data_IF_542082368840
#
_entry.id   IF_542082368840
#
_cell.length_a   1.000
_cell.length_b   1.000
_cell.length_c   1.000
_cell.angle_alpha   90.00
_cell.angle_beta   90.00
_cell.angle_gamma   90.00
#
_symmetry.space_group_name_H-M   'P 1'
#
loop_
_entity.id
_entity.type
_entity.pdbx_description
1 polymer ?
#
# COMPACT_ATOMS: atom_id res chain seq x y z
N UNK A 1 8.14 16.59 19.89
CA UNK A 1 8.53 15.30 20.46
C UNK A 1 7.98 14.18 18.99
N UNK A 2 8.71 13.53 18.39
CA UNK A 2 8.58 12.93 17.52
C UNK A 2 8.63 11.13 18.49
N UNK A 3 7.39 10.45 18.88
CA UNK A 3 7.36 9.46 19.36
C UNK A 3 7.70 8.73 18.34
N UNK A 4 9.13 7.92 17.77
CA UNK A 4 9.67 6.91 17.27
C UNK A 4 8.81 5.82 17.35
N UNK A 5 7.38 5.58 16.27
CA UNK A 5 6.51 4.79 16.51
C UNK A 5 7.47 3.60 15.35
N UNK A 6 8.02 2.68 16.41
CA UNK A 6 8.73 1.19 15.28
C UNK A 6 7.46 0.56 14.51
N UNK A 7 7.70 0.91 13.20
CA UNK A 7 6.30 -0.16 12.38
C UNK A 7 7.31 -1.33 12.55
N UNK A 8 6.76 -2.41 12.86
CA UNK A 8 6.71 -3.82 13.36
C UNK A 8 6.72 -4.29 11.64
N UNK A 9 7.66 -4.81 11.15
CA UNK A 9 7.51 -6.13 9.78
C UNK A 9 6.90 -6.93 10.03
N UNK A 10 5.84 -7.56 9.77
CA UNK A 10 5.29 -9.22 9.72
C UNK A 10 5.42 -9.76 8.51
N UNK A 11 5.05 -11.23 8.57
CA UNK A 11 4.92 -12.19 7.58
C UNK A 11 3.64 -12.90 7.80
N UNK A 12 2.61 -13.26 6.84
CA UNK A 12 1.88 -13.81 6.70
C UNK A 12 1.85 -14.97 5.78
N UNK A 13 1.72 -16.22 5.98
CA UNK A 13 1.24 -17.52 5.21
C UNK A 13 -0.05 -17.63 4.72
N UNK A 14 -0.33 -17.99 3.95
CA UNK A 14 -1.83 -18.49 3.53
C UNK A 14 -1.59 -20.02 2.77
N UNK A 15 -2.24 -21.13 3.22
CA UNK A 15 -2.20 -22.57 3.27
C UNK A 15 -3.61 -22.98 2.05
N UNK A 16 -3.24 -24.58 1.95
CA UNK A 16 -3.22 -24.85 0.47
C UNK A 16 -5.33 -25.05 0.32
N UNK A 17 -6.22 -24.56 0.01
CA UNK A 17 -7.41 -24.32 -0.01
C UNK A 17 -8.07 -23.74 -1.35
N UNK A 18 -7.23 -23.14 -2.30
CA UNK A 18 -8.08 -22.61 -3.85
C UNK A 18 -7.38 -23.74 -4.71
N UNK A 19 -8.13 -22.94 -5.74
CA UNK A 19 -7.32 -23.48 -7.43
C UNK A 19 -6.24 -22.33 -7.45
N UNK A 20 -5.08 -23.34 -7.57
CA UNK A 20 -3.41 -22.44 -7.64
C UNK A 20 -3.67 -21.10 -7.81
N UNK A 21 -3.58 -20.54 -6.76
CA UNK A 21 -3.36 -18.60 -7.32
C UNK A 21 -2.44 -18.26 -7.78
N UNK A 22 -2.61 -18.00 -9.21
CA UNK A 22 -1.56 -18.21 -10.24
C UNK A 22 -1.25 -16.70 -10.39
N UNK A 23 0.32 -16.19 -10.03
CA UNK A 23 0.88 -15.36 -9.83
C UNK A 23 2.25 -15.04 -10.54
N UNK A 24 2.97 -13.93 -10.90
CA UNK A 24 4.48 -13.65 -11.61
C UNK A 24 4.69 -12.82 -10.35
N UNK A 25 5.95 -12.94 -10.18
CA UNK A 25 7.17 -12.24 -9.61
C UNK A 25 6.59 -10.40 -9.80
N UNK A 26 6.54 -10.05 -8.75
CA UNK A 26 6.45 -8.82 -9.33
C UNK A 26 4.67 -8.54 -8.68
N UNK A 27 3.68 -9.31 -8.65
CA UNK A 27 2.25 -9.28 -8.52
C UNK A 27 2.02 -9.02 -7.31
N UNK A 28 0.41 -7.99 -6.81
CA UNK A 28 0.19 -7.74 -5.62
C UNK A 28 -1.50 -8.31 -5.79
N UNK A 29 -1.37 -9.20 -4.40
CA UNK A 29 -2.98 -9.52 -4.67
C UNK A 29 -4.00 -8.10 -3.74
N UNK A 30 -4.86 -8.08 -3.96
CA UNK A 30 -5.96 -7.02 -3.00
C UNK A 30 -6.71 -7.54 -2.33
N UNK A 31 -6.17 -7.70 -1.18
CA UNK A 31 -7.59 -8.20 0.18
C UNK A 31 -8.48 -7.20 0.50
N UNK A 32 -9.76 -8.12 -0.23
CA UNK A 32 -11.02 -7.49 0.43
C UNK A 32 -11.50 -7.64 2.38
N UNK A 33 -10.97 -6.39 2.72
CA UNK A 33 -10.89 -6.26 4.36
C UNK A 33 -11.83 -5.67 4.94
N UNK A 34 -13.10 -6.43 5.74
CA UNK A 34 -13.77 -5.94 6.16
C UNK A 34 -14.05 -4.77 7.39
N UNK A 35 -14.96 -3.92 7.41
CA UNK A 35 -14.82 -3.29 8.48
C UNK A 35 -15.25 -3.58 10.39
N UNK A 36 -14.65 -3.32 10.99
CA UNK A 36 -14.70 -4.10 12.30
C UNK A 36 -16.14 -4.09 12.85
N UNK A 37 -16.83 -4.75 13.32
CA UNK A 37 -17.65 -5.57 13.38
C UNK A 37 -18.06 -4.60 14.71
N UNK A 38 -17.60 -3.88 15.73
CA UNK A 38 -17.39 -3.06 16.53
C UNK A 38 -17.96 -1.57 15.98
N UNK A 39 -17.25 -1.21 15.18
CA UNK A 39 -17.23 -0.06 14.58
C UNK A 39 -18.66 0.32 13.59
N UNK A 40 -19.18 -0.63 13.02
CA UNK A 40 -19.88 -1.00 12.42
C UNK A 40 -21.47 -0.93 12.99
N UNK A 41 -21.43 -1.45 14.20
CA UNK A 41 -22.21 -1.67 15.19
C UNK A 41 -22.16 0.20 15.93
N UNK A 42 -21.56 0.27 16.37
CA UNK A 42 -21.70 1.98 16.41
C UNK A 42 -22.50 3.11 15.88
N UNK A 43 -21.93 2.95 14.32
CA UNK A 43 -22.63 3.54 13.50
C UNK A 43 -23.68 3.45 13.01
N UNK A 44 -24.46 1.99 13.30
CA UNK A 44 -25.54 2.02 12.93
C UNK A 44 -26.56 1.65 14.14
N UNK A 45 -25.92 2.07 15.31
CA UNK A 45 -26.88 1.84 16.38
C UNK A 45 -27.01 3.55 16.31
N UNK A 46 -26.16 4.23 16.14
CA UNK A 46 -26.08 6.37 15.95
C UNK A 46 -27.40 6.34 15.30
N UNK A 47 -27.38 5.67 14.02
CA UNK A 47 -28.42 5.93 13.11
C UNK A 47 -29.74 5.16 13.48
N UNK A 48 -30.06 4.61 14.47
CA UNK A 48 -31.21 4.29 14.72
C UNK A 48 -31.85 2.81 14.07
N UNK A 49 -30.78 2.24 13.71
CA UNK A 49 -31.28 0.90 12.47
C UNK A 49 -30.72 -0.55 13.02
N UNK A 50 -29.49 -0.24 14.24
CA UNK A 50 -28.48 -1.49 14.35
C UNK A 50 -29.66 -2.58 14.78
N UNK A 51 -30.91 -2.68 15.28
CA UNK A 51 -32.08 -3.52 15.42
C UNK A 51 -32.24 -4.33 13.72
N UNK A 52 -32.34 -3.70 12.78
CA UNK A 52 -32.64 -4.61 11.46
C UNK A 52 -31.38 -4.49 11.04
N UNK A 53 -29.88 -4.67 11.23
CA UNK A 53 -28.64 -4.40 10.37
C UNK A 53 -28.93 -5.54 9.19
N UNK A 54 -29.97 -6.99 10.20
CA UNK A 54 -29.21 -7.68 9.38
C UNK A 54 -30.14 -8.11 8.31
N UNK A 55 -31.66 -7.09 8.47
CA UNK A 55 -32.63 -7.44 7.32
C UNK A 55 -32.40 -7.41 6.19
N UNK A 56 -32.72 -7.70 4.89
CA UNK A 56 -32.67 -7.76 3.45
C UNK A 56 -33.49 -6.56 3.60
N UNK A 57 -32.74 -5.35 2.88
CA UNK A 57 -33.15 -4.00 2.06
C UNK A 57 -33.11 -3.82 1.02
N UNK A 58 -33.84 -3.25 0.24
CA UNK A 58 -33.89 -3.00 -1.31
C UNK A 58 -33.77 -1.14 -1.65
N UNK A 59 -32.40 -1.28 -2.15
CA UNK A 59 -32.29 0.23 -2.55
C UNK A 59 -32.80 1.15 -3.49
N UNK A 60 -33.74 2.18 -3.65
CA UNK A 60 -34.38 2.68 -4.54
C UNK A 60 -33.82 4.19 -4.92
N UNK A 61 -33.82 4.66 -5.80
CA UNK A 61 -33.62 6.52 -6.02
C UNK A 61 -34.90 6.67 -5.56
N UNK A 62 -34.77 7.87 -4.72
CA UNK A 62 -36.39 8.74 -4.28
C UNK A 62 -37.01 9.41 -5.44
N UNK A 63 -37.92 9.40 -5.87
CA UNK A 63 -38.80 9.80 -6.90
C UNK A 63 -38.77 11.18 -7.00
N UNK A 64 -38.80 11.78 -5.36
CA UNK A 64 -38.66 13.19 -4.89
C UNK A 64 -37.41 13.77 -5.26
N UNK A 65 -36.62 13.02 -5.67
CA UNK A 65 -34.84 13.51 -5.33
C UNK A 65 -35.29 15.02 -6.78
N UNK A 66 -34.22 15.75 -6.27
CA UNK A 66 -33.85 16.86 -7.38
C UNK A 66 -32.70 16.61 -7.80
N UNK A 67 -31.69 15.74 -7.43
CA UNK A 67 -30.63 15.28 -8.00
C UNK A 67 -30.24 14.73 -9.30
N UNK A 68 -30.30 15.86 -10.47
CA UNK A 68 -29.81 15.01 -12.05
C UNK A 68 -29.16 14.11 -11.86
N UNK A 69 -29.28 12.92 -12.43
CA UNK A 69 -28.78 12.11 -13.01
C UNK A 69 -28.33 10.68 -11.55
N UNK A 70 -29.96 10.89 -11.04
CA UNK A 70 -29.07 10.25 -9.09
C UNK A 70 -29.43 8.94 -9.67
N UNK A 71 -28.13 7.91 -9.02
CA UNK A 71 -27.67 7.08 -9.48
C UNK A 71 -27.89 5.94 -8.00
N UNK A 72 -27.88 4.41 -7.85
CA UNK A 72 -27.56 3.76 -6.80
C UNK A 72 -26.23 3.50 -6.67
N UNK A 73 -25.35 4.18 -5.46
CA UNK A 73 -23.43 4.05 -5.76
C UNK A 73 -23.28 2.45 -5.89
N UNK A 74 -22.46 2.45 -7.28
CA UNK A 74 -22.27 1.13 -8.36
C UNK A 74 -21.21 0.15 -7.25
N UNK A 75 -20.67 0.78 -6.16
CA UNK A 75 -20.31 -0.37 -5.13
C UNK A 75 -21.08 -0.83 -3.70
N UNK A 76 -22.19 -0.66 -3.86
CA UNK A 76 -23.54 -1.17 -3.14
C UNK A 76 -24.71 -1.84 -4.19
N UNK A 77 -24.79 -3.41 -3.82
CA UNK A 77 -26.03 -3.87 -4.69
C UNK A 77 -27.21 -3.49 -4.02
N UNK A 78 -28.26 -3.53 -4.65
CA UNK A 78 -29.61 -3.41 -5.08
C UNK A 78 -30.44 -3.95 -3.42
N UNK A 79 -29.68 -4.86 -3.84
CA UNK A 79 -30.77 -5.89 -2.75
C UNK A 79 -29.63 -6.75 -1.71
N UNK A 80 -29.36 -6.36 -0.19
CA UNK A 80 -28.72 -6.16 0.60
C UNK A 80 -29.13 -6.13 2.09
N UNK A 81 -28.15 -6.16 3.09
CA UNK A 81 -28.49 -5.76 4.73
C UNK A 81 -27.61 -4.54 4.80
N UNK A 82 -27.93 -3.68 5.82
CA UNK A 82 -27.21 -2.32 6.27
C UNK A 82 -25.60 -2.76 6.61
N UNK A 83 -26.08 -3.89 7.21
CA UNK A 83 -24.40 -4.87 7.87
C UNK A 83 -23.41 -5.03 6.88
N UNK A 84 -24.33 -5.45 5.89
CA UNK A 84 -23.09 -6.15 4.73
C UNK A 84 -22.37 -4.48 4.35
N UNK A 85 -23.68 -3.33 3.77
CA UNK A 85 -23.32 -2.09 3.17
C UNK A 85 -21.91 -1.52 4.00
N UNK A 86 -21.80 -1.80 5.40
CA UNK A 86 -20.85 -1.06 6.01
C UNK A 86 -20.07 -2.25 6.68
N UNK A 87 -20.10 -3.30 6.50
CA UNK A 87 -18.69 -4.01 6.60
C UNK A 87 -18.03 -4.23 5.63
N UNK A 88 -18.52 -4.28 4.37
CA UNK A 88 -17.89 -4.60 3.08
C UNK A 88 -17.73 -3.72 2.51
N UNK A 89 -18.79 -2.73 1.68
CA UNK A 89 -19.08 -1.32 0.70
C UNK A 89 -18.41 -0.45 1.10
N UNK A 90 -18.63 0.06 2.38
CA UNK A 90 -18.19 1.57 2.62
C UNK A 90 -17.17 1.43 3.26
N UNK A 91 -16.45 2.55 3.09
CA UNK A 91 -14.93 3.43 4.25
C UNK A 91 -15.86 4.00 5.13
N UNK A 92 -15.83 3.55 5.83
CA UNK A 92 -15.96 4.24 7.27
C UNK A 92 -15.25 4.52 8.13
N UNK A 93 -13.82 4.44 7.72
CA UNK A 93 -12.68 4.95 8.41
C UNK A 93 -11.88 6.41 7.62
N UNK A 94 -12.15 6.48 6.54
CA UNK A 94 -11.95 7.56 5.65
C UNK A 94 -12.47 8.88 6.15
N UNK A 95 -11.49 9.75 6.42
CA UNK A 95 -12.20 11.26 6.86
C UNK A 95 -13.52 11.98 6.36
N UNK A 96 -14.35 12.31 6.91
CA UNK A 96 -16.07 12.69 6.26
C UNK A 96 -15.57 14.17 5.35
N UNK A 97 -16.09 13.88 3.93
CA UNK A 97 -16.35 15.19 3.15
C UNK A 97 -17.30 15.72 4.01
N UNK A 98 -16.63 17.53 3.56
CA UNK A 98 -17.49 18.58 4.05
C UNK A 98 -18.74 18.48 3.51
N UNK A 99 -19.22 17.44 2.50
CA UNK A 99 -20.91 17.34 2.09
C UNK A 99 -21.42 16.32 3.17
N UNK A 100 -20.70 15.20 3.46
CA UNK A 100 -21.08 14.33 4.65
C UNK A 100 -21.15 15.50 6.17
N UNK A 101 -20.19 16.31 6.71
CA UNK A 101 -20.15 17.14 7.94
C UNK A 101 -21.54 17.90 7.86
N UNK A 102 -21.91 18.16 6.23
CA UNK A 102 -22.95 18.83 6.42
C UNK A 102 -24.67 18.16 6.58
N UNK A 103 -24.31 16.85 6.45
CA UNK A 103 -25.62 16.09 6.56
C UNK A 103 -25.54 16.00 8.23
N UNK A 104 -24.25 15.61 8.78
CA UNK A 104 -24.30 15.44 10.22
C UNK A 104 -24.76 16.65 10.77
N UNK A 105 -24.94 18.01 10.51
CA UNK A 105 -24.96 19.12 11.25
C UNK A 105 -26.55 19.55 11.40
N UNK A 106 -27.19 19.03 10.20
CA UNK A 106 -28.44 18.69 10.11
C UNK A 106 -29.03 17.94 10.83
N UNK A 107 -28.54 17.05 11.09
CA UNK A 107 -28.81 15.73 12.21
C UNK A 107 -28.57 15.87 13.65
N UNK A 108 -28.27 17.00 14.21
CA UNK A 108 -28.12 17.14 15.41
C UNK A 108 -29.49 18.37 15.93
N UNK A 109 -30.15 18.41 17.12
CA UNK A 109 -30.85 18.95 17.60
C UNK A 109 -29.83 20.29 18.16
N UNK A 110 -28.44 20.05 19.27
CA UNK A 110 -28.25 20.44 19.56
C UNK A 110 -27.19 21.94 19.27
N UNK A 111 -27.83 22.82 19.41
CA UNK A 111 -26.83 24.04 18.74
C UNK A 111 -25.85 24.55 18.66
N UNK A 112 -24.87 23.71 19.66
CA UNK A 112 -23.48 24.43 19.88
C UNK A 112 -22.94 22.95 18.50
N UNK A 113 -22.96 22.03 18.82
CA UNK A 113 -22.80 20.50 17.94
C UNK A 113 -23.33 21.16 16.10
N UNK A 114 -24.47 21.15 16.04
CA UNK A 114 -24.85 22.33 14.96
C UNK A 114 -23.96 22.98 14.39
N UNK A 115 -23.20 24.40 15.41
CA UNK A 115 -22.57 25.12 15.03
C UNK A 115 -21.39 24.67 14.60
N UNK A 116 -20.85 23.97 15.66
CA UNK A 116 -19.25 23.35 14.96
C UNK A 116 -19.75 22.88 13.87
N UNK A 117 -20.38 22.11 13.75
CA UNK A 117 -20.16 21.34 11.94
C UNK A 117 -20.49 22.00 10.70
N UNK A 118 -21.38 23.04 11.08
CA UNK A 118 -21.26 24.01 9.78
C UNK A 118 -20.24 24.85 9.73
N UNK A 119 -19.59 25.18 10.76
CA UNK A 119 -18.00 25.80 10.97
C UNK A 119 -17.19 24.68 9.78
N UNK A 120 -16.88 23.50 10.93
CA UNK A 120 -16.43 22.55 10.22
C UNK A 120 -16.43 22.57 7.91
N UNK A 121 -17.82 22.44 8.24
CA UNK A 121 -18.19 22.43 6.40
C UNK A 121 -18.06 23.72 5.09
N UNK A 122 -18.22 24.83 6.29
CA UNK A 122 -18.06 26.56 5.60
C UNK A 122 -16.95 26.47 4.92
N UNK A 123 -16.76 27.07 4.09
CA UNK A 123 -15.88 28.17 3.47
C UNK A 123 -14.76 28.39 4.11
N UNK A 124 -15.35 29.40 5.59
CA UNK A 124 -14.18 29.67 6.54
C UNK A 124 -13.82 28.87 7.21
N UNK A 125 -14.17 27.82 7.69
CA UNK A 125 -13.89 27.04 8.73
C UNK A 125 -12.60 25.87 7.74
N UNK A 126 -12.71 26.24 6.37
CA UNK A 126 -11.29 25.42 5.65
C UNK A 126 -10.27 24.84 6.70
N UNK A 127 -9.88 26.57 7.16
CA UNK A 127 -8.65 25.95 8.10
C UNK A 127 -8.41 24.46 9.23
N UNK A 128 -9.72 24.63 9.78
CA UNK A 128 -10.38 23.92 10.85
C UNK A 128 -10.80 22.88 10.37
N UNK A 129 -11.35 22.56 9.39
CA UNK A 129 -11.43 21.43 8.55
C UNK A 129 -10.15 20.67 8.58
N UNK A 130 -8.97 21.34 7.48
CA UNK A 130 -7.97 20.46 7.48
C UNK A 130 -7.27 20.21 8.97
N UNK A 131 -7.15 21.06 10.16
CA UNK A 131 -6.41 20.58 11.21
C UNK A 131 -6.90 20.03 11.98
N UNK A 132 -8.06 19.52 11.77
CA UNK A 132 -9.21 18.73 13.19
C UNK A 132 -9.51 17.85 12.53
N UNK A 133 -9.72 17.87 11.13
CA UNK A 133 -10.50 16.34 10.40
C UNK A 133 -9.48 15.85 9.18
N UNK A 134 -8.81 16.39 8.61
CA UNK A 134 -8.15 15.91 7.28
C UNK A 134 -6.75 15.06 8.04
N UNK A 135 -6.17 16.47 8.37
CA UNK A 135 -4.95 16.25 8.79
C UNK A 135 -4.54 15.06 10.11
N UNK A 136 -5.92 14.87 11.50
CA UNK A 136 -6.12 14.54 12.00
C UNK A 136 -6.33 12.73 11.81
N UNK A 137 -6.55 12.29 10.37
CA UNK A 137 -7.49 11.55 10.11
C UNK A 137 -8.89 11.12 10.85
N UNK A 138 -9.08 11.90 10.80
CA UNK A 138 -10.90 11.84 12.17
C UNK A 138 -11.77 10.91 11.58
N UNK A 139 -12.53 9.73 11.44
CA UNK A 139 -13.41 8.37 10.78
C UNK A 139 -14.53 9.28 10.96
N UNK A 140 -15.82 8.79 10.44
CA UNK A 140 -17.15 8.89 10.80
C UNK A 140 -17.33 8.21 12.02
N UNK A 141 -16.80 7.75 12.74
CA UNK A 141 -17.26 6.65 14.45
C UNK A 141 -16.47 8.01 15.13
N UNK A 142 -15.29 8.57 14.92
CA UNK A 142 -14.87 9.56 15.75
C UNK A 142 -15.62 11.09 15.50
N UNK A 143 -16.09 11.12 14.67
CA UNK A 143 -17.16 12.53 14.44
C UNK A 143 -18.24 12.24 15.41
N UNK A 144 -19.06 10.85 15.21
CA UNK A 144 -20.23 10.95 15.96
C UNK A 144 -20.16 10.46 17.22
N UNK A 145 -18.90 10.05 17.54
CA UNK A 145 -18.14 10.00 19.32
C UNK A 145 -18.29 11.36 19.80
N UNK A 146 -17.87 12.54 18.93
CA UNK A 146 -17.71 13.74 19.53
C UNK A 146 -18.75 14.72 19.59
N UNK A 147 -19.71 14.35 18.29
CA UNK A 147 -21.07 14.92 18.73
C UNK A 147 -22.38 13.92 19.25
N UNK A 148 -22.13 13.79 20.46
CA UNK A 148 -23.33 12.90 20.56
C UNK A 148 -24.57 12.89 20.28
N UNK A 149 -25.07 13.87 20.09
CA UNK A 149 -26.44 14.12 19.53
C UNK A 149 -26.68 14.27 18.08
N UNK A 150 -25.73 14.02 17.57
CA UNK A 150 -26.03 13.91 15.75
C UNK A 150 -26.04 12.49 15.58
N UNK A 151 -27.55 12.21 15.08
CA UNK A 151 -28.59 10.90 14.62
C UNK A 151 -29.16 10.84 12.98
N UNK A 152 -27.56 10.44 12.31
CA UNK A 152 -27.77 10.80 10.95
C UNK A 152 -28.52 9.71 10.20
N UNK A 153 -29.20 10.10 9.44
CA UNK A 153 -30.06 9.17 8.63
C UNK A 153 -29.08 8.21 7.73
N UNK A 154 -29.51 7.14 7.44
CA UNK A 154 -28.68 5.69 6.93
C UNK A 154 -28.23 5.99 5.59
N UNK A 155 -29.66 5.65 4.77
CA UNK A 155 -29.29 6.65 3.26
C UNK A 155 -28.26 7.62 3.02
N UNK A 156 -28.37 8.31 3.60
CA UNK A 156 -27.71 9.27 3.42
C UNK A 156 -26.20 8.91 3.83
N UNK A 157 -25.53 8.37 4.86
CA UNK A 157 -24.70 7.90 5.12
C UNK A 157 -24.20 6.68 3.54
N UNK A 158 -25.11 5.89 3.04
CA UNK A 158 -25.05 4.97 2.19
C UNK A 158 -24.54 6.27 0.46
N UNK A 159 -25.26 6.80 0.67
CA UNK A 159 -25.00 7.88 -0.84
C UNK A 159 -23.68 8.83 -0.77
N UNK A 160 -23.33 9.03 0.60
CA UNK A 160 -21.99 10.00 0.15
C UNK A 160 -20.80 9.02 1.11
N UNK A 161 -21.10 8.12 1.74
CA UNK A 161 -19.93 7.44 2.05
C UNK A 161 -18.81 6.28 0.55
N UNK A 162 -17.49 6.72 0.68
CA UNK A 162 -17.13 6.30 -0.96
C UNK A 162 -16.88 4.53 -0.77
N UNK A 163 -16.87 4.06 -1.63
CA UNK A 163 -16.18 2.75 -1.78
C UNK A 163 -15.22 2.30 -0.52
N UNK A 164 -15.53 0.97 0.19
CA UNK A 164 -14.13 0.37 0.30
C UNK A 164 -13.53 -0.25 -0.40
N UNK A 165 -11.95 0.64 -0.61
CA UNK A 165 -11.26 -0.19 -1.08
C UNK A 165 -10.37 -1.59 -0.90
N UNK A 166 -10.35 -2.46 -1.72
CA UNK A 166 -9.42 -3.62 -1.14
C UNK A 166 -8.02 -3.37 -1.60
N UNK A 167 -6.95 -3.63 -0.42
CA UNK A 167 -5.71 -3.24 0.23
C UNK A 167 -4.86 -3.97 -0.72
N UNK A 168 -3.74 -3.50 -1.72
CA UNK A 168 -2.80 -3.96 -2.56
C UNK A 168 -1.76 -4.97 -1.40
N UNK A 169 -1.46 -5.91 -1.43
CA UNK A 169 0.32 -6.32 -0.94
C UNK A 169 0.95 -6.95 -2.06
N UNK A 170 1.95 -6.78 -1.80
CA UNK A 170 2.95 -7.10 -3.18
C UNK A 170 3.61 -8.80 -2.52
N UNK A 171 3.05 -10.00 -3.78
CA UNK A 171 4.00 -11.21 -3.54
C UNK A 171 5.59 -11.08 -3.04
N UNK A 172 5.77 -12.07 -1.81
CA UNK A 172 6.96 -12.45 -1.58
C UNK A 172 7.30 -13.47 -1.52
N UNK A 173 7.19 -14.00 -2.11
CA UNK A 173 7.76 -15.72 -2.56
C UNK A 173 6.86 -15.97 -3.83
N UNK A 174 7.37 -16.87 -4.66
CA UNK A 174 7.55 -17.58 -5.56
C UNK A 174 7.09 -18.97 -5.93
N UNK A 175 6.15 -19.40 -5.35
CA UNK A 175 6.14 -20.98 -4.89
C UNK A 175 4.60 -21.25 -5.80
N UNK A 176 4.44 -22.54 -6.28
CA UNK A 176 3.30 -23.05 -6.35
C UNK A 176 1.84 -22.73 -5.88
N UNK A 177 2.25 -23.05 -4.62
CA UNK A 177 1.28 -23.53 -3.34
C UNK A 177 1.01 -22.79 -1.54
N UNK A 178 2.18 -21.88 -2.16
CA UNK A 178 1.92 -20.51 -0.74
C UNK A 178 2.12 -19.29 -0.86
N UNK A 179 1.18 -18.69 -0.73
CA UNK A 179 1.31 -17.42 -0.77
C UNK A 179 1.84 -16.68 0.46
N UNK A 180 3.08 -15.78 0.30
CA UNK A 180 3.77 -15.45 0.99
C UNK A 180 3.78 -13.45 1.13
N UNK A 181 3.06 -12.94 2.41
CA UNK A 181 3.06 -11.75 2.61
C UNK A 181 4.03 -10.50 3.29
N UNK A 182 4.52 -9.79 3.12
CA UNK A 182 4.99 -8.82 4.18
C UNK A 182 4.53 -7.35 3.61
N UNK A 183 4.10 -7.13 5.43
CA UNK A 183 3.25 -5.86 5.59
C UNK A 183 4.30 -5.37 6.91
N UNK A 184 4.32 -4.02 6.86
CA UNK A 184 4.25 -2.87 8.32
C UNK A 184 3.16 -2.63 8.88
N UNK A 185 2.69 -2.76 10.34
CA UNK A 185 1.81 -2.58 10.81
C UNK A 185 1.45 -0.96 10.60
N UNK A 186 0.39 -0.49 10.88
CA UNK A 186 -0.14 0.68 11.49
C UNK A 186 -0.42 1.07 12.62
N UNK A 187 -0.35 2.48 12.72
CA UNK A 187 -0.87 2.47 14.19
C UNK A 187 -0.73 4.60 14.00
N UNK A 188 -2.03 4.84 14.56
CA UNK A 188 -2.03 6.13 14.06
C UNK A 188 -2.85 6.42 15.65
N UNK A 189 -1.82 7.69 16.43
CA UNK A 189 -1.90 8.09 17.64
C UNK A 189 -2.89 8.50 18.16
N UNK A 190 -3.63 8.42 19.16
CA UNK A 190 -4.77 9.29 19.48
C UNK A 190 -4.10 10.76 19.34
N UNK A 191 -5.25 11.67 18.86
CA UNK A 191 -4.65 13.05 18.35
C UNK A 191 -5.65 14.30 18.62
N UNK A 192 -6.18 15.37 18.94
CA UNK A 192 -6.91 16.23 18.57
C UNK A 192 -7.98 16.42 17.10
N UNK A 193 -9.44 15.97 17.58
CA UNK A 193 -10.14 15.03 16.82
C UNK A 193 -9.94 13.61 16.57
N UNK A 194 -8.98 12.99 17.09
CA UNK A 194 -9.22 11.39 17.42
C UNK A 194 -8.77 10.68 18.78
N UNK A 195 -9.98 11.05 18.87
CA UNK A 195 -9.66 10.21 20.92
C UNK A 195 -9.15 9.19 21.11
N UNK A 196 -8.98 7.58 20.58
CA UNK A 196 -8.40 6.63 20.43
C UNK A 196 -7.35 6.42 19.69
N UNK A 197 -6.32 5.82 19.75
CA UNK A 197 -5.35 5.26 18.93
C UNK A 197 -6.18 4.12 18.20
N UNK A 198 -5.98 3.96 16.68
CA UNK A 198 -6.51 3.06 16.18
C UNK A 198 -5.31 2.48 15.06
N UNK A 199 -5.30 1.15 14.87
CA UNK A 199 -4.60 0.20 13.63
C UNK A 199 -5.18 0.65 12.37
N UNK A 200 -4.46 0.27 11.20
CA UNK A 200 -4.52 0.37 9.76
C UNK A 200 -5.57 -1.04 9.59
N UNK A 201 -6.51 -0.44 8.80
CA UNK A 201 -8.03 -1.39 8.66
C UNK A 201 -7.12 -2.76 8.30
N UNK A 202 -6.91 -2.73 7.21
CA UNK A 202 -5.75 -4.37 6.73
C UNK A 202 -4.79 -5.05 7.47
N UNK A 203 -4.00 -3.99 8.07
CA UNK A 203 -2.87 -4.80 9.05
C UNK A 203 -3.53 -4.87 10.19
N UNK A 204 -4.13 -4.25 10.70
CA UNK A 204 -5.13 -4.85 11.59
C UNK A 204 -5.78 -6.31 11.77
N UNK A 205 -6.54 -6.16 10.69
CA UNK A 205 -7.46 -7.11 10.36
C UNK A 205 -6.51 -8.13 9.77
N UNK A 206 -5.68 -8.59 9.08
CA UNK A 206 -4.23 -9.45 8.94
C UNK A 206 -3.90 -10.18 9.56
N UNK A 207 -3.37 -9.44 10.82
CA UNK A 207 -2.90 -9.37 12.08
C UNK A 207 -4.00 -10.19 12.84
N UNK A 208 -4.93 -10.23 12.95
CA UNK A 208 -6.71 -10.92 13.40
C UNK A 208 -6.46 -12.30 12.95
N UNK A 209 -6.24 -12.92 11.58
CA UNK A 209 -6.51 -14.02 10.98
C UNK A 209 -5.70 -15.00 11.65
N UNK A 210 -6.19 -15.98 12.24
CA UNK A 210 -6.00 -17.42 12.23
C UNK A 210 -6.16 -18.60 10.71
N UNK A 211 -5.55 -19.23 11.49
CA UNK A 211 -4.95 -21.03 10.57
C UNK A 211 -6.46 -21.51 10.43
N UNK A 212 -7.08 -21.47 9.36
CA UNK A 212 -8.24 -21.90 8.47
C UNK A 212 -9.27 -20.68 8.58
N UNK A 213 -9.14 -19.53 8.25
CA UNK A 213 -10.02 -18.30 8.19
C UNK A 213 -9.89 -18.71 6.34
N UNK A 214 -11.11 -18.00 5.99
CA UNK A 214 -10.79 -18.09 4.44
C UNK A 214 -10.92 -16.22 4.40
N UNK A 215 -10.16 -15.91 3.43
CA UNK A 215 -9.75 -14.61 2.50
C UNK A 215 -10.18 -14.53 1.03
N UNK A 216 -10.98 -13.73 1.34
CA UNK A 216 -11.70 -12.99 0.12
C UNK A 216 -10.14 -12.05 -0.30
N UNK A 217 -9.80 -12.39 -2.17
CA UNK A 217 -8.68 -11.21 -2.26
C UNK A 217 -9.51 -11.33 -4.07
N UNK A 218 -9.02 -9.90 -4.34
CA UNK A 218 -8.68 -10.41 -6.09
C UNK A 218 -7.51 -10.03 -6.31
N UNK A 219 -7.10 -10.53 -7.41
CA UNK A 219 -5.98 -11.02 -8.36
C UNK A 219 -5.74 -9.78 -8.75
N UNK A 220 -4.15 -9.23 -9.00
CA UNK A 220 -3.82 -8.21 -9.91
C UNK A 220 -2.42 -8.44 -10.33
N UNK A 221 -2.52 -8.38 -11.71
CA UNK A 221 -0.95 -8.56 -12.17
C UNK A 221 -0.66 -6.74 -12.66
N UNK A 222 0.06 -6.68 -11.80
CA UNK A 222 1.66 -5.52 -12.36
C UNK A 222 1.97 -5.77 -13.84
N UNK A 223 1.63 -5.07 -14.62
CA UNK A 223 2.29 -4.73 -15.94
C UNK A 223 3.65 -4.94 -16.05
N UNK A 224 4.00 -3.92 -15.30
CA UNK A 224 5.45 -3.28 -15.71
C UNK A 224 6.60 -3.64 -14.74
N UNK A 225 6.08 -3.86 -13.47
CA UNK A 225 6.98 -3.79 -11.67
C UNK A 225 6.99 -5.44 -12.18
N UNK A 226 7.93 -6.17 -12.63
CA UNK A 226 7.19 -7.68 -13.19
C UNK A 226 8.70 -8.58 -13.38
N UNK A 227 9.14 -9.91 -12.99
CA UNK A 227 10.35 -10.56 -13.71
C UNK A 227 9.71 -12.11 -13.77
N UNK A 228 9.60 -12.40 -15.33
CA UNK A 228 9.98 -11.48 -16.44
C UNK A 228 9.49 -10.49 -16.62
N UNK A 229 10.46 -9.29 -17.37
CA UNK A 229 9.43 -8.02 -17.80
C UNK A 229 8.20 -8.71 -19.06
N UNK A 230 7.24 -8.01 -19.69
CA UNK A 230 6.54 -8.46 -20.70
C UNK A 230 7.09 -8.09 -21.89
N UNK A 231 6.26 -9.73 -22.68
CA UNK A 231 7.08 -9.87 -23.76
C UNK A 231 8.27 -10.83 -23.98
N UNK A 232 9.05 -11.06 -22.67
CA UNK A 232 9.99 -11.58 -22.07
C UNK A 232 9.69 -13.06 -21.87
N UNK A 233 10.26 -13.93 -22.84
CA UNK A 233 10.42 -15.44 -22.26
C UNK A 233 10.83 -15.65 -20.95
N UNK A 234 10.97 -16.55 -20.19
CA UNK A 234 10.71 -17.23 -18.19
C UNK A 234 12.19 -17.33 -18.44
N UNK A 235 12.68 -18.23 -19.07
CA UNK A 235 14.41 -18.79 -19.55
C UNK A 235 15.63 -17.45 -19.30
N UNK A 236 14.59 -16.53 -20.50
CA UNK A 236 15.52 -15.14 -20.65
C UNK A 236 15.79 -14.27 -19.27
N UNK A 237 15.18 -14.34 -18.57
CA UNK A 237 15.25 -13.97 -17.19
C UNK A 237 16.65 -13.98 -16.47
N UNK A 238 16.95 -15.03 -16.78
CA UNK A 238 17.94 -15.99 -15.84
C UNK A 238 19.15 -14.73 -16.44
N UNK A 239 19.06 -13.93 -17.87
CA UNK A 239 20.21 -13.56 -18.21
C UNK A 239 20.20 -11.74 -17.90
N UNK A 240 19.12 -11.30 -17.29
CA UNK A 240 18.86 -9.81 -17.11
C UNK A 240 20.14 -9.37 -15.60
N UNK A 241 20.52 -8.66 -16.26
CA UNK A 241 21.29 -7.88 -14.77
C UNK A 241 20.07 -7.11 -14.24
N UNK A 242 20.13 -7.06 -13.32
CA UNK A 242 18.92 -6.51 -11.99
C UNK A 242 19.97 -5.45 -10.54
N UNK A 243 19.33 -4.26 -10.98
CA UNK A 243 19.72 -3.41 -9.57
C UNK A 243 18.47 -3.09 -9.11
N UNK A 244 18.34 -3.80 -8.21
CA UNK A 244 16.98 -4.19 -7.16
C UNK A 244 17.35 -3.17 -6.17
N UNK A 245 16.33 -2.28 -5.52
CA UNK A 245 16.22 -1.27 -4.56
C UNK A 245 15.08 -0.90 -3.74
N UNK A 246 15.10 -1.68 -2.20
CA UNK A 246 13.82 -2.07 -1.84
C UNK A 246 14.45 -2.21 -0.18
N UNK A 247 14.06 -0.63 0.65
CA UNK A 247 14.13 -0.48 1.35
C UNK A 247 12.63 -1.06 2.58
N UNK A 248 12.94 -1.37 3.94
CA UNK A 248 11.74 -1.76 4.56
C UNK A 248 11.28 -3.11 3.33
N UNK A 249 9.64 -2.97 4.02
CA UNK A 249 8.80 -3.75 3.43
C UNK A 249 8.73 -3.71 1.63
N UNK A 250 9.49 -2.48 0.95
CA UNK A 250 9.85 -2.38 -0.32
C UNK A 250 11.15 -3.58 -1.07
N UNK A 251 11.55 -4.49 0.08
CA UNK A 251 12.08 -5.60 -0.04
C UNK A 251 11.17 -6.72 -0.41
N UNK A 252 9.98 -7.00 -0.08
CA UNK A 252 9.38 -7.86 -0.32
C UNK A 252 8.94 -8.50 -2.12
N UNK A 253 8.08 -7.86 -2.70
CA UNK A 253 8.55 -8.18 -4.19
C UNK A 253 10.16 -9.24 -4.48
N UNK A 254 11.24 -7.98 -3.79
CA UNK A 254 12.36 -8.64 -4.44
C UNK A 254 13.01 -10.19 -3.93
N UNK A 255 12.06 -10.55 -3.01
CA UNK A 255 12.55 -12.02 -1.79
C UNK A 255 11.83 -12.65 -3.35
N UNK A 256 10.42 -12.27 -4.01
CA UNK A 256 9.71 -12.94 -5.31
C UNK A 256 10.49 -13.48 -6.17
N UNK A 257 11.21 -12.11 -7.16
CA UNK A 257 12.15 -12.15 -7.82
C UNK A 257 13.01 -13.22 -7.98
N UNK A 258 13.71 -13.38 -6.48
CA UNK A 258 15.21 -14.26 -6.14
C UNK A 258 14.01 -15.93 -5.81
N UNK A 259 13.43 -16.09 -5.82
CA UNK A 259 12.38 -17.17 -5.26
C UNK A 259 12.26 -17.91 -6.86
N UNK A 260 11.89 -16.96 -7.68
CA UNK A 260 11.49 -17.38 -9.05
C UNK A 260 13.32 -17.22 -9.98
N UNK A 261 14.23 -16.68 -9.57
CA UNK A 261 15.33 -16.65 -10.50
C UNK A 261 16.28 -18.23 -9.94
N UNK A 262 15.75 -18.38 -8.60
CA UNK A 262 16.41 -19.57 -7.93
C UNK A 262 15.45 -20.38 -8.44
N UNK A 263 14.17 -20.78 -8.40
CA UNK A 263 13.48 -21.72 -9.32
C UNK A 263 13.84 -21.90 -10.65
N UNK A 264 14.35 -20.86 -11.96
CA UNK A 264 14.79 -20.96 -12.68
C UNK A 264 16.40 -21.67 -13.08
N UNK A 265 16.99 -21.21 -12.32
CA UNK A 265 18.37 -21.53 -11.86
C UNK A 265 18.36 -23.31 -12.02
N UNK A 266 17.43 -23.78 -10.96
CA UNK A 266 17.41 -25.25 -10.97
C UNK A 266 16.75 -25.71 -12.33
N UNK A 267 15.41 -25.44 -12.65
CA UNK A 267 14.80 -26.26 -13.99
C UNK A 267 15.28 -26.00 -15.03
N UNK A 268 16.39 -24.62 -15.41
CA UNK A 268 17.19 -24.35 -16.80
C UNK A 268 18.11 -24.05 -16.30
N UNK A 269 19.21 -24.79 -15.87
CA UNK A 269 20.15 -24.22 -15.71
C UNK A 269 21.30 -23.32 -17.01
N UNK A 270 20.94 -24.14 -17.64
CA UNK A 270 21.76 -23.75 -19.36
C UNK A 270 21.26 -21.77 -19.88
N UNK A 271 19.97 -21.50 -18.93
CA UNK A 271 19.47 -20.08 -19.15
C UNK A 271 20.13 -19.13 -18.14
N UNK A 272 20.56 -19.48 -17.11
CA UNK A 272 20.73 -18.78 -15.66
C UNK A 272 22.02 -18.65 -15.75
N UNK A 273 22.52 -17.27 -16.10
CA UNK A 273 24.02 -16.73 -15.52
C UNK A 273 24.26 -16.55 -14.73
N UNK A 274 25.58 -16.65 -14.00
CA UNK A 274 25.69 -16.64 -12.89
C UNK A 274 26.44 -15.56 -12.91
N UNK A 275 27.38 -15.12 -13.86
CA UNK A 275 28.32 -14.13 -14.06
C UNK A 275 27.14 -12.61 -14.77
N UNK A 276 26.39 -12.68 -14.74
CA UNK A 276 25.22 -11.22 -14.91
C UNK A 276 25.06 -10.61 -13.24
N UNK A 277 25.79 -9.56 -13.28
CA UNK A 277 24.90 -8.52 -11.52
C UNK A 277 23.94 -8.65 -11.49
N UNK A 278 22.98 -9.07 -10.45
CA UNK A 278 22.08 -8.98 -9.65
C UNK A 278 21.97 -8.22 -8.16
N UNK A 279 21.76 -7.69 -7.90
CA UNK A 279 22.12 -6.24 -7.08
C UNK A 279 21.09 -6.15 -6.12
N UNK A 280 20.88 -6.31 -4.54
CA UNK A 280 20.04 -5.88 -3.88
C UNK A 280 20.52 -4.75 -2.78
N UNK A 281 19.86 -3.72 -2.98
CA UNK A 281 20.13 -2.28 -2.17
C UNK A 281 18.98 -2.62 -0.76
N UNK A 282 19.42 -3.17 0.01
CA UNK A 282 18.30 -3.09 1.12
C UNK A 282 18.42 -2.19 2.32
N UNK A 283 17.18 -1.40 2.36
CA UNK A 283 17.77 -0.60 3.68
C UNK A 283 16.43 -0.54 4.99
N UNK A 284 17.23 -0.71 6.10
CA UNK A 284 16.37 -0.92 7.60
C UNK A 284 17.12 0.19 8.33
N UNK A 285 16.00 0.14 9.61
CA UNK A 285 16.80 1.13 11.00
C UNK A 285 17.96 0.27 11.52
N UNK A 286 17.37 -0.97 11.82
CA UNK A 286 18.62 -1.59 12.67
C UNK A 286 18.37 -2.96 12.25
N UNK A 287 19.25 -3.27 11.45
CA UNK A 287 19.51 -5.27 10.93
C UNK A 287 19.40 -6.04 11.85
N UNK A 288 19.62 -5.84 13.27
CA UNK A 288 19.57 -6.84 14.44
C UNK A 288 17.80 -6.78 15.05
N UNK A 289 16.83 -5.87 14.38
CA UNK A 289 15.93 -5.82 14.81
C UNK A 289 14.61 -6.25 13.27
N UNK A 290 15.28 -5.69 12.42
CA UNK A 290 14.45 -5.80 11.36
C UNK A 290 14.50 -6.68 10.11
N UNK A 291 15.33 -7.49 10.53
CA UNK A 291 15.91 -8.29 9.86
C UNK A 291 15.02 -10.19 9.89
N UNK A 292 13.92 -9.58 9.09
CA UNK A 292 12.85 -10.94 9.71
C UNK A 292 13.86 -11.63 7.93
N UNK A 293 14.56 -11.19 7.07
CA UNK A 293 14.19 -11.79 5.46
C UNK A 293 15.48 -12.10 5.37
N UNK A 294 16.99 -11.50 6.24
CA UNK A 294 18.56 -11.41 6.30
C UNK A 294 18.61 -12.70 6.07
N UNK A 295 18.75 -13.64 6.50
CA UNK A 295 19.13 -15.09 5.89
C UNK A 295 18.68 -15.71 5.13
N UNK A 296 17.26 -15.30 4.33
CA UNK A 296 17.08 -15.71 2.93
C UNK A 296 17.70 -15.11 2.17
N UNK A 297 17.89 -13.43 2.15
CA UNK A 297 18.63 -12.97 1.45
C UNK A 297 20.39 -13.14 1.49
N UNK A 298 20.52 -13.93 2.04
CA UNK A 298 22.25 -14.08 2.88
C UNK A 298 22.18 -15.45 1.86
N UNK A 299 21.29 -16.15 1.90
CA UNK A 299 21.32 -17.61 1.13
C UNK A 299 21.08 -17.63 -0.22
N UNK A 300 20.54 -16.53 -1.07
CA UNK A 300 20.23 -16.24 -2.20
C UNK A 300 21.76 -15.74 -2.68
N UNK A 301 22.90 -15.17 -1.37
CA UNK A 301 23.95 -14.58 -1.82
C UNK A 301 25.00 -15.72 -2.24
N UNK A 302 24.77 -17.28 -1.39
CA UNK A 302 25.73 -17.51 -1.08
C UNK A 302 25.20 -18.96 -2.32
N UNK A 303 23.91 -19.29 -2.78
CA UNK A 303 23.60 -19.80 -3.63
C UNK A 303 23.99 -18.99 -5.26
N UNK A 304 24.51 -18.04 -5.24
CA UNK A 304 24.67 -17.32 -6.13
C UNK A 304 23.48 -16.60 -7.09
N UNK A 305 22.36 -16.73 -6.92
CA UNK A 305 21.46 -16.06 -7.20
C UNK A 305 21.53 -14.45 -7.01
N UNK A 306 21.63 -13.79 -5.97
CA UNK A 306 22.32 -12.55 -6.07
C UNK A 306 23.76 -12.30 -6.11
N UNK A 307 24.28 -11.53 -6.93
CA UNK A 307 25.85 -11.17 -6.88
C UNK A 307 26.42 -10.51 -5.50
N UNK A 308 25.64 -9.56 -5.43
CA UNK A 308 25.94 -8.50 -4.34
C UNK A 308 24.61 -8.21 -3.13
N UNK A 309 24.78 -8.12 -2.14
CA UNK A 309 23.88 -7.51 -0.84
C UNK A 309 23.94 -6.68 -0.11
N UNK A 310 23.78 -5.33 -0.62
CA UNK A 310 24.12 -4.17 0.32
C UNK A 310 23.21 -3.41 1.68
N UNK A 311 23.61 -3.10 2.39
CA UNK A 311 22.37 -3.31 3.39
C UNK A 311 22.75 -1.83 4.08
N UNK A 312 21.60 -0.91 4.07
CA UNK A 312 22.37 0.32 4.66
C UNK A 312 21.19 0.44 5.66
N UNK A 313 21.83 0.70 6.92
CA UNK A 313 21.42 0.92 8.49
C UNK A 313 21.17 2.77 8.98
N UNK A 314 19.65 3.18 9.01
CA UNK A 314 19.86 3.99 8.67
C UNK A 314 19.77 4.96 10.42
N UNK A 315 19.47 3.59 11.48
CA UNK A 315 19.12 4.41 12.97
C UNK A 315 21.45 3.64 13.36
N UNK A 316 21.34 2.91 13.18
CA UNK A 316 22.93 2.46 13.75
C UNK A 316 24.01 2.74 12.75
N UNK A 317 23.79 3.40 11.47
CA UNK A 317 24.72 3.82 10.32
C UNK A 317 24.23 5.13 10.13
N UNK A 318 23.24 5.93 10.05
CA UNK A 318 22.88 7.35 9.64
C UNK A 318 23.03 6.98 7.84
N UNK A 319 22.44 5.39 7.55
CA UNK A 319 22.57 4.97 5.82
C UNK A 319 21.71 5.03 5.38
N UNK A 320 21.00 5.22 4.63
CA UNK A 320 19.93 5.09 3.42
C UNK A 320 20.40 5.04 2.24
N UNK A 321 19.50 4.22 1.40
CA UNK A 321 19.99 3.34 0.52
C UNK A 321 20.72 4.36 -0.72
N UNK A 322 19.80 5.62 -1.09
CA UNK A 322 20.91 6.32 -2.21
C UNK A 322 22.18 6.42 -1.50
N UNK A 323 22.84 6.75 -0.15
CA UNK A 323 24.15 6.73 0.65
C UNK A 323 24.72 5.27 0.18
N UNK A 324 24.38 4.38 0.11
CA UNK A 324 24.71 2.88 -0.62
C UNK A 324 24.87 3.17 -1.94
N UNK A 325 24.17 3.51 -3.00
CA UNK A 325 24.32 4.00 -3.31
C UNK A 325 25.39 4.89 -4.66
N UNK A 326 25.66 5.72 -4.03
CA UNK A 326 26.76 6.84 -3.99
C UNK A 326 28.02 6.05 -3.40
N UNK A 327 28.15 5.54 -2.60
CA UNK A 327 29.29 4.42 -2.02
C UNK A 327 29.58 3.43 -2.72
N UNK A 328 28.66 3.08 -3.69
CA UNK A 328 29.18 1.56 -4.69
C UNK A 328 28.81 2.37 -6.37
N UNK A 329 29.80 3.39 -6.46
CA UNK A 329 29.44 4.22 -7.86
C UNK A 329 30.34 3.03 -8.86
N UNK A 330 30.38 2.26 -9.09
CA UNK A 330 31.21 1.52 -9.52
C UNK A 330 30.18 0.38 -9.61
N UNK A 331 29.46 -0.03 -8.84
CA UNK A 331 28.42 -1.52 -9.02
C UNK A 331 27.49 -0.69 -9.91
N UNK A 332 27.14 0.31 -9.73
CA UNK A 332 25.67 0.87 -10.16
C UNK A 332 25.73 1.75 -11.58
N UNK A 333 26.93 2.21 -11.59
CA UNK A 333 26.93 3.22 -13.25
C UNK A 333 26.40 2.09 -14.36
N UNK A 334 26.82 0.84 -14.69
CA UNK A 334 26.63 0.06 -15.79
C UNK A 334 24.83 -0.10 -15.51
N UNK A 335 24.34 -0.35 -14.52
CA UNK A 335 22.89 -0.18 -14.46
C UNK A 335 22.09 1.40 -15.19
N UNK A 336 22.70 2.40 -15.26
CA UNK A 336 22.14 3.51 -15.38
C UNK A 336 22.61 3.75 -17.11
N UNK A 337 23.58 3.09 -18.54
CA UNK A 337 23.40 3.04 -19.68
C UNK A 337 22.34 1.88 -20.13
N UNK A 338 21.53 2.77 -20.76
CA UNK A 338 20.78 1.76 -21.70
C UNK A 338 21.04 0.39 -22.32
N UNK A 339 19.96 -0.29 -21.80
CA UNK A 339 20.43 -2.09 -22.03
C UNK A 339 19.26 -2.38 -21.85
N UNK A 340 18.83 -3.04 -22.94
CA UNK A 340 17.22 -3.67 -23.16
C UNK A 340 18.05 -5.15 -22.01
N UNK A 341 18.86 -5.73 -21.90
CA UNK A 341 19.18 -6.68 -20.64
C UNK A 341 19.57 -6.35 -19.10
N UNK A 342 19.37 -5.27 -19.00
CA UNK A 342 19.71 -4.40 -17.97
C UNK A 342 17.84 -4.04 -17.62
N UNK A 343 17.97 -4.15 -15.87
CA UNK A 343 16.51 -3.44 -14.74
C UNK A 343 17.07 -2.85 -13.64
N UNK A 344 16.37 -1.96 -13.42
CA UNK A 344 16.88 -1.18 -12.34
C UNK A 344 14.97 -1.31 -12.01
N UNK A 345 15.00 -1.40 -10.78
CA UNK A 345 13.38 -2.02 -10.01
C UNK A 345 13.67 -1.25 -8.42
N UNK A 346 12.88 -0.39 -8.27
CA UNK A 346 12.90 0.25 -6.94
C UNK A 346 11.18 0.13 -6.28
N UNK A 347 11.16 -0.29 -5.28
CA UNK A 347 10.09 -0.82 -4.34
C UNK A 347 10.00 -0.26 -3.10
N UNK A 348 8.88 1.00 -2.54
CA UNK A 348 8.74 1.29 -1.46
C UNK A 348 7.93 2.48 -1.60
N UNK A 349 8.81 3.55 -0.39
CA UNK A 349 8.04 4.77 -0.16
C UNK A 349 7.92 5.52 -1.24
N UNK A 350 7.02 6.22 -1.68
CA UNK A 350 6.64 7.19 -2.88
C UNK A 350 6.86 8.73 -2.52
N UNK A 351 6.86 8.85 -0.82
CA UNK A 351 7.06 10.53 -0.91
C UNK A 351 8.69 10.77 -0.52
N UNK A 352 9.45 9.99 0.04
CA UNK A 352 10.94 10.14 0.21
C UNK A 352 11.56 10.07 -0.24
N UNK A 353 11.80 8.13 -0.12
CA UNK A 353 12.80 7.20 -1.05
C UNK A 353 13.04 7.30 -1.95
N UNK A 354 11.78 7.24 -3.17
CA UNK A 354 11.60 7.39 -4.48
C UNK A 354 12.62 8.68 -5.34
N UNK A 355 12.27 10.17 -4.75
CA UNK A 355 12.52 11.07 -4.99
C UNK A 355 13.69 11.01 -4.93
N UNK A 356 14.62 10.59 -3.46
CA UNK A 356 15.63 10.55 -3.05
C UNK A 356 16.79 9.73 -4.04
N UNK A 357 16.54 8.43 -4.70
CA UNK A 357 17.11 7.17 -5.61
C UNK A 357 17.02 8.23 -6.71
N UNK A 358 16.22 8.49 -7.24
CA UNK A 358 15.99 9.54 -8.41
C UNK A 358 17.29 10.60 -8.56
N UNK A 359 16.89 11.41 -7.58
CA UNK A 359 18.22 12.42 -7.26
C UNK A 359 19.22 11.96 -6.97
N UNK A 360 19.60 10.56 -6.45
CA UNK A 360 20.53 10.20 -6.92
C UNK A 360 21.37 9.73 -7.90
N UNK A 361 20.55 8.77 -8.81
CA UNK A 361 20.88 8.33 -10.10
C UNK A 361 21.02 9.69 -11.14
N UNK A 362 20.53 10.90 -11.02
CA UNK A 362 20.56 12.34 -11.87
C UNK A 362 22.35 12.65 -11.19
N UNK A 363 22.41 12.51 -9.84
CA UNK A 363 23.42 13.31 -9.81
C UNK A 363 24.79 11.94 -10.21
N UNK A 364 24.58 10.66 -10.24
CA UNK A 364 25.55 9.91 -10.52
C UNK A 364 25.52 9.89 -12.17
N UNK A 365 24.60 10.14 -13.03
CA UNK A 365 24.66 10.30 -14.48
C UNK A 365 25.60 11.49 -14.96
N UNK A 366 25.05 12.61 -14.12
CA UNK A 366 26.10 14.14 -14.33
C UNK A 366 27.50 13.68 -14.03
N UNK A 367 27.65 13.08 -12.95
CA UNK A 367 29.24 12.51 -12.47
C UNK A 367 30.25 13.78 -12.39
N UNK A 368 31.55 14.34 -12.31
CA UNK A 368 31.85 15.69 -12.22
C UNK A 368 31.89 16.59 -13.58
N UNK A 369 31.45 16.06 -14.56
CA UNK A 369 30.92 16.85 -15.85
C UNK A 369 29.91 18.04 -15.35
N UNK A 370 30.04 18.67 -16.55
CA UNK A 370 28.77 19.72 -16.45
C UNK A 370 27.84 19.21 -17.73
N UNK A 371 27.41 18.47 -17.27
CA UNK A 371 25.94 17.81 -17.91
C UNK A 371 25.17 18.43 -17.76
N UNK A 372 24.32 19.15 -18.29
CA UNK A 372 23.43 20.20 -17.68
C UNK A 372 22.31 18.88 -16.73
N UNK A 373 21.80 19.25 -16.00
CA UNK A 373 21.02 19.01 -15.30
C UNK A 373 19.98 18.24 -15.81
N UNK A 374 19.55 19.39 -16.41
CA UNK A 374 18.32 18.42 -17.47
C UNK A 374 18.86 17.45 -18.69
N UNK A 375 20.21 17.20 -18.66
CA UNK A 375 20.39 16.07 -19.85
C UNK A 375 20.37 14.67 -18.93
N UNK A 376 20.83 14.74 -17.82
CA UNK A 376 20.95 13.64 -17.06
C UNK A 376 19.66 13.16 -16.81
N UNK A 377 18.23 14.06 -16.47
CA UNK A 377 17.11 13.43 -15.88
C UNK A 377 16.42 13.18 -17.28
N UNK A 378 16.91 13.97 -18.47
CA UNK A 378 16.37 13.28 -19.98
C UNK A 378 16.62 11.71 -20.05
N UNK A 379 17.92 11.46 -20.01
CA UNK A 379 18.79 9.89 -19.88
C UNK A 379 17.99 8.95 -18.93
N UNK A 380 17.52 9.58 -17.66
CA UNK A 380 16.79 8.63 -16.68
C UNK A 380 15.35 8.57 -17.23
N UNK A 381 14.51 9.79 -17.82
CA UNK A 381 13.79 9.33 -18.31
C UNK A 381 13.37 8.36 -19.74
N UNK A 382 14.85 8.60 -20.26
CA UNK A 382 14.26 7.82 -21.74
C UNK A 382 14.37 6.18 -20.66
N UNK A 383 15.29 5.55 -20.03
CA UNK A 383 15.67 4.97 -18.87
C UNK A 383 13.74 3.88 -18.70
N UNK A 384 13.13 5.24 -18.50
CA UNK A 384 11.93 4.69 -17.83
C UNK A 384 11.29 4.25 -19.02
N UNK A 385 11.07 5.10 -20.21
CA UNK A 385 10.26 5.18 -21.40
C UNK A 385 10.90 3.06 -21.89
N UNK A 386 12.04 2.95 -21.63
CA UNK A 386 12.20 1.75 -22.34
C UNK A 386 12.27 1.07 -21.37
N UNK A 387 11.59 0.90 -19.75
CA UNK A 387 11.36 -0.24 -19.22
C UNK A 387 12.49 -0.60 -18.71
N UNK A 388 13.79 -0.18 -18.37
CA UNK A 388 14.95 -0.19 -17.69
C UNK A 388 15.05 -0.06 -16.34
N UNK A 389 14.26 1.21 -16.31
CA UNK A 389 14.11 1.92 -14.85
C UNK A 389 12.40 1.29 -14.54
N UNK A 390 12.12 0.79 -13.03
CA UNK A 390 10.89 0.51 -13.38
C UNK A 390 10.64 0.87 -11.45
N UNK A 391 8.99 1.49 -11.32
CA UNK A 391 8.94 1.81 -9.66
C UNK A 391 7.85 1.07 -9.80
N UNK A 392 7.72 0.43 -8.02
CA UNK A 392 6.09 0.17 -7.17
C UNK A 392 6.15 1.15 -6.60
N UNK A 393 5.95 2.34 -5.97
CA UNK A 393 6.38 2.88 -4.64
C UNK A 393 4.41 3.42 -4.25
N UNK A 394 4.82 3.52 -2.86
CA UNK A 394 3.18 3.86 -1.97
C UNK A 394 3.40 4.70 -1.36
N UNK A 395 2.49 5.33 -0.61
CA UNK A 395 2.50 6.74 0.46
C UNK A 395 0.97 7.32 0.90
#
# INVERSE_FOLDING_TARGET
MHQNHQNVSKKAHFPDHAPSLQYEPGDAIYFCVPNPSAEVNFILKRCGVLSIADQQCELSIDPKTEKINAQIPGHVHKTTTLRHMFTTCLDIRRSPGRPLIRVLAESTTDPSEKRRLLELCSAQGMKDFTDFVRTPGVSLADMLFAFPNVKPPVDRLIELLPRLIPRPYSMSSYENRRARLIYSEMEFPATDGRRHPRKGLATDWLNSLKIGDTVEVLGKEPARFRLPPLGMSRNSAGALSLLMIGPGTGVSVFLSFLHFLRKLKIDSPADFKEDVPRILFFGCRDATVDSIYMNELEQFLAEGILTDLIVCESEQKGERVQDGLRKHLEKVRPFLEPSENSKIFICGDAKGMSKDVWQCFADIVAGDQEIADLDAKKKLMDLKKTDQYIEDVWG
#
